data_IF_142062037927
#
_entry.id   IF_142062037927
#
_cell.length_a   1.000
_cell.length_b   1.000
_cell.length_c   1.000
_cell.angle_alpha   90.00
_cell.angle_beta   90.00
_cell.angle_gamma   90.00
#
_symmetry.space_group_name_H-M   'P 1'
#
loop_
_entity.id
_entity.type
_entity.pdbx_description
1 polymer ?
#
# COMPACT_ATOMS: atom_id res chain seq x y z
N UNK A 1 -27.99 14.71 8.40
CA UNK A 1 -27.76 13.48 7.31
C UNK A 1 -28.96 12.30 7.35
N UNK A 2 -29.83 12.41 6.44
CA UNK A 2 -31.07 11.40 6.84
C UNK A 2 -30.46 9.98 7.15
N UNK A 3 -30.97 8.78 7.28
CA UNK A 3 -30.86 7.30 7.12
C UNK A 3 -30.08 7.25 5.51
N UNK A 4 -28.80 6.89 5.72
CA UNK A 4 -27.92 7.10 4.56
C UNK A 4 -28.25 6.91 2.96
N UNK A 5 -27.75 7.92 2.23
CA UNK A 5 -28.13 7.58 0.31
C UNK A 5 -27.33 5.94 0.08
N UNK A 6 -26.22 5.86 0.71
CA UNK A 6 -25.22 4.50 0.38
C UNK A 6 -26.00 3.19 0.92
N UNK A 7 -26.64 3.55 1.92
CA UNK A 7 -27.07 2.53 2.88
C UNK A 7 -28.84 1.89 2.15
N UNK A 8 -29.11 2.71 1.67
CA UNK A 8 -30.31 2.44 0.77
C UNK A 8 -29.96 2.25 -0.57
N UNK A 9 -29.16 2.29 -1.34
CA UNK A 9 -28.49 2.43 -2.56
C UNK A 9 -28.02 0.66 -2.33
N UNK A 10 -27.31 0.28 -1.38
CA UNK A 10 -26.89 -1.14 -1.25
C UNK A 10 -28.41 -2.00 -1.07
N UNK A 11 -29.05 -1.93 -0.39
CA UNK A 11 -30.21 -2.27 -0.25
C UNK A 11 -31.13 -2.28 -1.27
N UNK A 12 -30.78 -1.89 -2.02
CA UNK A 12 -31.74 -1.64 -3.28
C UNK A 12 -30.75 -2.87 -4.74
N UNK A 13 -29.89 -3.04 -4.37
CA UNK A 13 -29.14 -4.20 -5.25
C UNK A 13 -29.77 -5.58 -5.24
N UNK A 14 -29.69 -6.25 -6.81
CA UNK A 14 -30.14 -7.24 -7.22
C UNK A 14 -29.64 -8.29 -6.49
N UNK A 15 -27.81 -8.03 -6.06
CA UNK A 15 -27.46 -9.33 -5.09
C UNK A 15 -27.09 -9.16 -4.15
N UNK A 16 -27.50 -8.43 -3.18
CA UNK A 16 -27.77 -8.04 -1.93
C UNK A 16 -29.64 -8.68 -1.34
N UNK A 17 -30.22 -8.14 -2.45
CA UNK A 17 -31.95 -8.52 -2.31
C UNK A 17 -32.10 -10.34 -2.48
N UNK A 18 -31.25 -10.81 -3.36
CA UNK A 18 -31.40 -12.34 -3.90
C UNK A 18 -30.38 -12.87 -2.44
N UNK A 19 -29.38 -12.68 -1.89
CA UNK A 19 -28.56 -12.90 -0.95
C UNK A 19 -29.17 -12.98 0.54
N UNK A 20 -30.48 -11.72 0.36
CA UNK A 20 -31.45 -11.85 1.70
C UNK A 20 -32.37 -13.32 1.12
N UNK A 21 -33.21 -12.95 -0.08
CA UNK A 21 -33.98 -13.86 0.11
C UNK A 21 -34.03 -15.64 -0.52
N UNK A 22 -32.62 -15.95 -0.42
CA UNK A 22 -32.47 -17.00 -0.79
C UNK A 22 -31.91 -18.01 0.96
N UNK A 23 -31.61 -16.89 1.97
CA UNK A 23 -32.10 -16.79 3.17
C UNK A 23 -32.85 -17.21 4.06
N UNK A 24 -33.67 -18.11 3.32
CA UNK A 24 -35.18 -18.63 4.13
C UNK A 24 -34.92 -18.98 5.29
N UNK A 25 -35.24 -17.99 6.53
CA UNK A 25 -35.63 -18.45 7.57
C UNK A 25 -35.73 -17.26 8.54
N UNK A 26 -34.63 -15.94 8.44
CA UNK A 26 -34.65 -15.08 9.09
C UNK A 26 -34.34 -13.90 8.83
N UNK A 27 -35.33 -13.28 7.59
CA UNK A 27 -35.08 -12.08 6.99
C UNK A 27 -35.04 -11.07 7.60
N UNK A 28 -35.83 -10.55 8.91
CA UNK A 28 -35.47 -10.16 9.71
C UNK A 28 -33.50 -9.77 10.54
N UNK A 29 -32.97 -10.96 11.12
CA UNK A 29 -32.56 -11.19 11.33
C UNK A 29 -30.99 -10.63 10.60
N UNK A 30 -31.13 -11.40 9.14
CA UNK A 30 -29.86 -10.89 8.37
C UNK A 30 -30.15 -9.26 7.84
N UNK A 31 -30.92 -8.94 7.38
CA UNK A 31 -31.72 -7.37 7.37
C UNK A 31 -30.59 -6.39 8.23
N UNK A 32 -31.00 -6.91 9.97
CA UNK A 32 -30.45 -6.09 10.66
C UNK A 32 -28.94 -6.16 10.98
N UNK A 33 -28.44 -7.55 11.04
CA UNK A 33 -26.93 -8.02 10.49
C UNK A 33 -26.36 -7.08 9.18
N UNK A 34 -26.91 -6.82 8.31
CA UNK A 34 -26.27 -6.08 7.36
C UNK A 34 -26.60 -4.70 7.35
N UNK A 35 -27.63 -3.81 7.72
CA UNK A 35 -27.48 -2.64 8.45
C UNK A 35 -26.19 -2.62 9.75
N UNK A 36 -26.06 -3.52 10.70
CA UNK A 36 -25.17 -3.58 11.46
C UNK A 36 -23.84 -3.40 10.56
N UNK A 37 -23.23 -4.37 10.05
CA UNK A 37 -22.30 -4.13 9.21
C UNK A 37 -22.19 -3.13 8.02
N UNK A 38 -23.30 -2.21 7.53
CA UNK A 38 -23.43 -1.08 6.99
C UNK A 38 -22.89 0.02 7.87
N UNK A 39 -23.43 0.00 9.06
CA UNK A 39 -23.10 1.00 9.94
C UNK A 39 -21.43 0.93 10.11
N UNK A 40 -21.02 -0.42 10.75
CA UNK A 40 -19.48 -0.66 10.59
C UNK A 40 -18.70 -0.29 9.69
N UNK A 41 -18.86 -0.31 7.91
CA UNK A 41 -18.36 0.33 7.28
C UNK A 41 -18.15 1.80 7.38
N UNK A 42 -19.74 2.51 8.14
CA UNK A 42 -19.49 4.03 7.60
C UNK A 42 -18.69 4.89 7.71
N UNK A 43 -18.08 5.77 7.02
CA UNK A 43 -16.73 6.58 7.03
C UNK A 43 -17.29 8.00 6.84
N UNK A 44 -16.41 9.31 7.88
CA UNK A 44 -16.81 10.35 7.09
C UNK A 44 -15.29 10.80 7.02
N UNK A 45 -15.18 11.77 5.87
CA UNK A 45 -13.93 12.58 5.96
C UNK A 45 -14.04 14.24 5.87
N UNK A 46 -13.68 14.43 6.67
CA UNK A 46 -13.22 16.11 7.49
C UNK A 46 -12.06 16.65 7.26
N UNK A 47 -11.88 16.65 5.64
CA UNK A 47 -10.83 17.43 4.93
C UNK A 47 -10.10 18.51 5.48
N UNK A 48 -10.64 19.73 5.94
CA UNK A 48 -9.60 20.83 7.20
C UNK A 48 -9.23 20.18 7.39
N UNK A 49 -9.47 19.20 8.84
CA UNK A 49 -9.15 18.68 10.13
C UNK A 49 -7.77 17.54 9.39
N UNK A 50 -8.50 16.98 8.38
CA UNK A 50 -6.92 15.91 7.98
C UNK A 50 -5.52 16.76 7.81
N UNK A 51 -6.05 17.76 7.10
CA UNK A 51 -4.38 18.35 6.85
C UNK A 51 -4.34 19.12 8.15
N UNK A 52 -4.89 19.60 9.06
CA UNK A 52 -3.88 19.95 10.47
C UNK A 52 -3.54 18.82 11.27
N UNK A 53 -3.86 17.58 10.89
CA UNK A 53 -3.27 16.31 11.29
C UNK A 53 -1.50 16.30 10.73
N UNK A 54 -1.43 16.68 10.17
CA UNK A 54 0.24 17.11 9.32
C UNK A 54 1.21 17.76 10.83
N UNK A 55 0.21 18.86 11.43
CA UNK A 55 1.06 19.33 12.31
C UNK A 55 1.45 18.81 13.81
N UNK A 56 0.72 17.81 14.50
CA UNK A 56 0.76 16.89 15.27
C UNK A 56 2.17 15.84 14.64
N UNK A 57 1.74 15.59 13.48
CA UNK A 57 2.59 14.54 12.87
C UNK A 57 4.25 15.22 12.13
N UNK A 58 4.34 16.39 12.26
CA UNK A 58 5.37 17.32 12.00
C UNK A 58 6.62 16.80 12.05
N UNK A 59 6.88 16.50 13.13
CA UNK A 59 8.28 15.58 13.78
C UNK A 59 8.83 14.35 12.97
N UNK A 60 7.36 13.61 13.11
CA UNK A 60 8.01 12.37 12.30
C UNK A 60 8.18 12.77 10.80
N UNK A 61 7.24 13.05 10.18
CA UNK A 61 6.67 13.92 8.31
C UNK A 61 7.92 14.43 8.33
N UNK A 62 8.54 15.63 8.87
CA UNK A 62 9.53 16.38 8.05
C UNK A 62 10.92 15.42 7.81
N UNK A 63 11.18 14.39 8.47
CA UNK A 63 12.21 13.46 7.88
C UNK A 63 12.07 12.52 6.95
N UNK A 64 10.99 12.55 6.28
CA UNK A 64 10.38 11.40 5.42
C UNK A 64 10.62 13.22 4.05
N UNK A 65 11.14 12.69 3.41
CA UNK A 65 11.06 14.12 2.02
C UNK A 65 10.32 13.24 0.84
N UNK A 66 8.88 13.60 0.91
CA UNK A 66 8.42 13.07 -0.08
C UNK A 66 8.05 13.21 -1.74
N UNK A 67 8.43 12.32 -2.74
CA UNK A 67 8.97 12.35 -4.23
C UNK A 67 7.93 11.84 -4.89
N UNK A 68 7.11 12.96 -5.62
CA UNK A 68 6.31 12.72 -6.71
C UNK A 68 6.71 11.95 -7.66
N UNK A 69 6.10 10.96 -8.46
CA UNK A 69 6.59 10.34 -9.47
C UNK A 69 5.51 9.82 -10.28
N UNK A 70 5.13 10.45 -11.82
CA UNK A 70 3.94 10.04 -12.31
C UNK A 70 2.65 10.65 -12.19
N UNK A 71 2.68 11.67 -11.60
CA UNK A 71 1.33 12.77 -11.63
C UNK A 71 0.34 12.68 -12.26
N UNK A 72 1.14 13.12 -13.98
CA UNK A 72 0.86 13.34 -15.01
C UNK A 72 -0.37 11.93 -15.14
N UNK A 73 -0.51 10.92 -15.01
CA UNK A 73 -1.37 9.76 -14.96
C UNK A 73 -2.68 10.23 -13.92
N UNK A 74 -2.26 10.63 -12.82
CA UNK A 74 -3.44 10.70 -11.99
C UNK A 74 -4.54 12.53 -12.17
N UNK A 75 -3.59 13.33 -13.19
CA UNK A 75 -4.56 13.94 -13.58
C UNK A 75 -5.06 13.73 -15.18
N UNK A 76 -5.06 12.76 -15.56
CA UNK A 76 -5.61 12.37 -17.03
C UNK A 76 -6.88 11.48 -16.23
N UNK A 77 -6.18 10.68 -15.35
CA UNK A 77 -7.52 10.12 -14.69
C UNK A 77 -8.58 10.70 -14.19
N UNK A 78 -8.60 11.67 -13.40
CA UNK A 78 -9.37 12.80 -12.35
C UNK A 78 -10.52 13.46 -13.95
N UNK A 79 -9.84 13.37 -15.27
CA UNK A 79 -10.44 14.30 -15.77
C UNK A 79 -11.74 12.97 -16.75
N UNK A 80 -11.46 11.62 -16.34
CA UNK A 80 -12.30 10.66 -17.41
C UNK A 80 -13.34 9.78 -16.27
N UNK A 81 -12.79 10.52 -15.40
CA UNK A 81 -13.90 9.95 -13.79
C UNK A 81 -13.41 9.81 -12.61
N UNK A 82 -14.36 8.65 -11.89
CA UNK A 82 -13.44 8.47 -10.74
C UNK A 82 -12.60 7.27 -10.60
N UNK A 83 -11.65 7.29 -9.44
CA UNK A 83 -10.16 6.72 -9.23
C UNK A 83 -9.93 5.59 -7.73
N UNK A 84 -9.89 4.51 -8.31
CA UNK A 84 -9.75 3.23 -7.42
C UNK A 84 -7.94 3.21 -7.31
N UNK A 85 -7.55 3.94 -6.06
CA UNK A 85 -5.52 4.13 -5.92
C UNK A 85 -5.66 2.71 -5.35
N UNK A 86 -4.22 1.67 -5.62
CA UNK A 86 -3.97 0.58 -5.55
C UNK A 86 -2.39 0.51 -5.38
N UNK A 87 -2.14 0.62 -4.15
CA UNK A 87 -0.54 0.31 -3.74
C UNK A 87 -0.55 -0.75 -3.10
N UNK A 88 1.05 -0.86 -2.94
CA UNK A 88 1.90 -1.83 -2.15
C UNK A 88 1.71 -1.29 -0.81
N UNK A 89 2.10 -2.12 0.37
CA UNK A 89 2.07 -1.34 1.82
C UNK A 89 3.26 -2.21 2.53
N UNK A 90 4.38 -1.43 2.92
CA UNK A 90 5.25 -1.12 3.71
C UNK A 90 5.44 -0.38 4.78
N UNK A 91 4.92 0.28 5.16
CA UNK A 91 4.56 0.95 6.95
C UNK A 91 3.80 1.45 6.98
N UNK A 92 3.45 2.12 8.38
CA UNK A 92 2.57 2.97 8.61
C UNK A 92 2.38 4.28 8.43
N UNK A 93 3.81 4.79 7.62
CA UNK A 93 3.54 6.12 7.12
C UNK A 93 2.79 6.26 5.85
N UNK A 94 2.31 4.45 4.87
CA UNK A 94 1.82 4.64 3.63
C UNK A 94 1.07 5.72 3.35
N UNK A 95 -0.28 5.40 4.21
CA UNK A 95 -2.00 5.48 4.56
C UNK A 95 -1.49 7.03 5.20
N UNK A 96 -0.64 7.61 5.41
CA UNK A 96 -0.32 9.01 5.39
C UNK A 96 0.63 10.10 4.22
N UNK A 97 1.50 9.21 3.86
CA UNK A 97 2.49 9.91 2.77
C UNK A 97 1.92 9.78 1.58
N UNK A 98 1.34 8.71 1.04
CA UNK A 98 0.42 8.41 -0.09
C UNK A 98 -0.90 10.03 -0.44
N UNK A 99 -1.73 9.73 0.57
CA UNK A 99 -2.97 10.66 0.53
C UNK A 99 -2.24 11.99 0.53
N UNK A 100 -1.18 12.32 1.34
CA UNK A 100 -0.38 13.66 1.17
C UNK A 100 0.23 14.12 0.19
N UNK A 101 0.99 13.28 -0.49
CA UNK A 101 1.80 13.30 -2.29
C UNK A 101 0.29 13.95 -3.42
N UNK A 102 -0.91 13.18 -3.19
CA UNK A 102 -2.02 14.04 -3.46
C UNK A 102 -2.53 15.14 -2.92
N UNK A 103 -2.65 15.62 -1.93
CA UNK A 103 -3.06 17.02 -1.03
C UNK A 103 -1.91 17.87 -1.30
N UNK A 104 -0.50 18.08 -1.07
CA UNK A 104 0.17 18.61 -1.55
C UNK A 104 0.28 19.08 -3.55
N UNK A 105 -0.41 18.23 -4.25
CA UNK A 105 -0.37 18.48 -5.55
C UNK A 105 -1.82 18.74 -5.95
N UNK A 106 -2.77 19.60 -5.00
CA UNK A 106 -4.14 19.83 -4.72
C UNK A 106 -4.99 18.82 -5.08
N UNK A 107 -4.53 17.75 -5.18
CA UNK A 107 -5.63 16.85 -5.51
C UNK A 107 -6.44 16.28 -4.44
N UNK A 108 -7.53 15.91 -4.08
CA UNK A 108 -8.50 15.79 -2.86
C UNK A 108 -8.13 13.97 -2.59
N UNK A 109 -7.29 14.28 -1.40
CA UNK A 109 -7.13 12.28 -0.71
C UNK A 109 -8.55 11.34 -0.91
N UNK A 110 -8.37 10.56 -1.05
CA UNK A 110 -9.28 9.37 -1.64
C UNK A 110 -9.78 9.36 -0.15
N UNK A 111 -10.82 8.40 0.14
CA UNK A 111 -11.31 7.33 1.07
C UNK A 111 -10.01 5.53 1.57
N UNK A 112 -9.84 5.70 2.40
CA UNK A 112 -8.98 4.29 2.73
C UNK A 112 -9.27 3.22 3.24
N UNK A 113 -9.05 2.38 2.71
CA UNK A 113 -9.54 0.61 3.34
C UNK A 113 -8.57 0.54 4.38
N UNK A 114 -8.89 0.60 5.26
CA UNK A 114 -7.59 0.04 6.74
C UNK A 114 -8.46 -1.19 7.45
N UNK A 115 -7.54 -1.50 7.83
CA UNK A 115 -7.95 -2.69 9.36
C UNK A 115 -8.78 -2.09 9.92
N UNK A 116 -9.64 -3.21 10.41
CA UNK A 116 -10.63 -2.90 11.60
C UNK A 116 -9.73 -2.45 13.05
N UNK A 117 -8.69 -3.52 13.11
CA UNK A 117 -8.03 -3.11 14.27
C UNK A 117 -6.95 -1.80 14.33
N UNK A 118 -7.19 -0.69 13.78
CA UNK A 118 -6.87 0.20 13.73
C UNK A 118 -8.11 1.47 14.59
N UNK A 119 -8.93 0.78 14.88
CA UNK A 119 -10.39 1.82 14.93
C UNK A 119 -10.58 1.64 16.64
N UNK A 120 -9.11 1.25 17.15
CA UNK A 120 -9.62 1.43 19.10
C UNK A 120 -8.98 2.78 19.30
N UNK A 121 -10.00 3.00 20.42
CA UNK A 121 -10.32 4.88 21.17
C UNK A 121 -10.12 5.29 20.35
N UNK A 122 -9.33 6.69 21.16
CA UNK A 122 -9.73 7.98 20.31
C UNK A 122 -8.98 8.16 18.78
N UNK A 123 -8.25 7.24 18.61
CA UNK A 123 -7.57 6.99 17.09
C UNK A 123 -8.46 6.78 16.10
N UNK A 124 -9.18 5.84 16.36
CA UNK A 124 -10.40 4.96 15.74
C UNK A 124 -11.57 6.58 15.20
N UNK A 125 -11.93 7.17 16.27
CA UNK A 125 -12.09 8.17 15.65
C UNK A 125 -11.83 8.94 15.33
N UNK A 126 -10.55 9.19 14.92
CA UNK A 126 -9.53 10.12 14.08
C UNK A 126 -9.56 9.47 12.91
N UNK A 127 -9.59 7.73 12.72
CA UNK A 127 -9.09 7.50 11.65
C UNK A 127 -10.71 7.43 10.61
N UNK A 128 -11.98 6.71 10.91
CA UNK A 128 -13.06 7.06 10.66
C UNK A 128 -13.98 8.38 10.61
N UNK A 129 -13.70 9.34 11.27
CA UNK A 129 -14.46 11.07 11.07
C UNK A 129 -13.18 11.57 10.34
N UNK A 130 -11.96 11.62 10.38
CA UNK A 130 -11.18 12.68 9.74
C UNK A 130 -10.34 12.19 8.82
N UNK A 131 -9.67 11.45 8.87
CA UNK A 131 -9.04 10.73 7.45
C UNK A 131 -9.78 10.19 6.34
N UNK A 132 -11.53 9.63 7.04
CA UNK A 132 -12.03 8.78 6.07
C UNK A 132 -11.55 7.48 5.63
N UNK A 133 -11.01 6.73 6.58
CA UNK A 133 -10.64 5.12 6.50
C UNK A 133 -11.87 4.56 6.88
N UNK A 134 -11.65 3.50 6.16
CA UNK A 134 -13.01 2.50 6.31
C UNK A 134 -12.85 1.21 6.84
N UNK A 135 -12.95 1.26 8.25
CA UNK A 135 -13.20 -0.19 8.94
C UNK A 135 -13.49 -1.46 7.86
N UNK A 136 -12.34 -2.18 7.97
CA UNK A 136 -12.34 -3.57 7.02
C UNK A 136 -12.13 -4.63 8.07
N UNK A 137 -12.61 -5.66 7.78
CA UNK A 137 -12.20 -6.83 8.92
C UNK A 137 -11.90 -7.81 8.27
N UNK A 138 -10.36 -8.02 8.18
CA UNK A 138 -9.49 -8.81 7.23
C UNK A 138 -9.81 -9.86 7.67
N UNK A 139 -9.33 -11.17 6.57
CA UNK A 139 -10.42 -12.12 6.77
C UNK A 139 -11.31 -12.76 7.09
N UNK A 140 -12.42 -12.00 6.94
CA UNK A 140 -13.64 -11.94 7.58
C UNK A 140 -14.35 -13.43 6.69
N UNK A 141 -14.81 -14.70 7.16
CA UNK A 141 -15.48 -15.70 6.39
C UNK A 141 -16.77 -15.68 6.51
N UNK A 142 -17.67 -14.33 7.02
CA UNK A 142 -18.90 -14.36 6.79
C UNK A 142 -19.62 -14.08 5.67
N UNK A 143 -20.28 -14.86 5.24
CA UNK A 143 -20.86 -14.14 3.49
C UNK A 143 -21.75 -13.18 3.93
N UNK A 144 -22.37 -12.78 4.36
CA UNK A 144 -22.98 -11.78 4.87
C UNK A 144 -22.39 -10.39 4.80
N UNK A 145 -21.46 -10.55 5.85
CA UNK A 145 -20.81 -9.95 5.40
C UNK A 145 -19.65 -9.32 4.15
N UNK A 146 -19.61 -10.27 3.65
CA UNK A 146 -18.67 -9.85 2.47
C UNK A 146 -19.29 -9.55 0.82
N UNK A 147 -20.58 -9.63 1.16
CA UNK A 147 -21.74 -9.54 0.22
C UNK A 147 -21.74 -8.01 0.54
N UNK A 148 -21.81 -7.80 1.89
CA UNK A 148 -22.43 -6.05 2.26
C UNK A 148 -21.44 -5.48 2.06
N UNK A 149 -20.26 -5.51 2.63
CA UNK A 149 -18.53 -5.01 1.80
C UNK A 149 -18.78 -4.74 0.55
N UNK A 150 -18.86 -5.74 -0.20
CA UNK A 150 -18.67 -5.34 -2.01
C UNK A 150 -20.01 -4.63 -2.79
N UNK A 151 -20.76 -5.08 -2.01
CA UNK A 151 -22.10 -3.83 -1.86
C UNK A 151 -21.89 -2.44 -2.25
N UNK A 152 -21.09 -1.92 -0.52
CA UNK A 152 -20.98 -0.82 -0.14
C UNK A 152 -19.70 -0.33 -0.58
N UNK A 153 -19.00 -0.63 -0.88
CA UNK A 153 -17.70 -0.29 -1.67
C UNK A 153 -18.18 0.21 -3.09
N UNK A 154 -18.67 -0.90 -3.78
CA UNK A 154 -19.35 -0.52 -5.50
C UNK A 154 -20.24 0.85 -5.21
N UNK A 155 -21.23 1.05 -4.10
CA UNK A 155 -22.36 2.02 -4.27
C UNK A 155 -21.28 3.49 -3.40
N UNK A 156 -19.99 3.31 -2.95
CA UNK A 156 -19.13 4.60 -2.50
C UNK A 156 -18.37 4.80 -4.13
N UNK A 157 -18.01 4.06 -5.02
CA UNK A 157 -16.75 4.20 -5.50
C UNK A 157 -17.87 5.02 -6.67
N UNK A 158 -19.03 5.02 -6.46
CA UNK A 158 -20.10 6.34 -7.72
C UNK A 158 -19.65 7.43 -6.90
N UNK A 159 -19.48 7.68 -5.68
CA UNK A 159 -19.47 9.06 -5.33
C UNK A 159 -18.17 9.48 -4.96
N UNK A 160 -17.16 8.50 -4.40
CA UNK A 160 -15.92 8.88 -4.32
C UNK A 160 -14.47 7.81 -4.28
N UNK A 161 -13.43 8.40 -4.74
CA UNK A 161 -11.96 8.00 -4.82
C UNK A 161 -11.72 7.26 -3.53
N UNK A 162 -11.12 5.57 -3.76
CA UNK A 162 -11.07 4.80 -3.24
C UNK A 162 -9.17 4.69 -3.31
N UNK A 163 -8.48 4.82 -2.06
CA UNK A 163 -7.55 4.26 -2.05
C UNK A 163 -7.50 2.72 -1.27
N UNK A 164 -6.28 1.66 -1.63
CA UNK A 164 -6.71 0.49 -0.56
C UNK A 164 -5.17 -0.02 -1.24
N UNK A 165 -4.55 -1.37 -0.16
CA UNK A 165 -3.43 -1.84 -0.60
C UNK A 165 -3.60 -3.21 -1.04
N UNK A 166 -3.18 -3.47 -1.83
CA UNK A 166 -3.82 -4.64 -2.95
C UNK A 166 -3.51 -6.14 -1.82
N UNK A 167 -1.87 -5.70 -1.14
CA UNK A 167 -1.51 -7.09 -0.16
C UNK A 167 -2.54 -7.35 0.69
N UNK A 168 -3.49 -6.60 1.26
CA UNK A 168 -4.46 -6.63 2.37
C UNK A 168 -3.60 -6.52 3.67
N UNK A 169 -2.82 -6.17 3.73
CA UNK A 169 -1.74 -5.71 5.14
C UNK A 169 -0.12 -5.24 4.66
N UNK A 170 0.25 -4.75 5.59
CA UNK A 170 1.93 -4.30 5.04
C UNK A 170 3.04 -5.36 5.32
N UNK A 171 3.81 -5.65 3.91
CA UNK A 171 4.72 -6.04 4.63
C UNK A 171 5.90 -6.22 5.43
N UNK A 172 5.40 -7.46 6.11
CA UNK A 172 6.43 -7.34 7.29
C UNK A 172 8.22 -8.12 7.07
N UNK A 173 8.31 -8.80 5.86
CA UNK A 173 9.60 -9.51 4.84
C UNK A 173 10.11 -8.25 3.77
N UNK A 174 9.84 -6.97 3.78
CA UNK A 174 9.82 -6.31 2.58
C UNK A 174 9.65 -6.74 1.38
N UNK A 175 9.07 -7.92 1.03
CA UNK A 175 8.34 -8.62 -0.47
C UNK A 175 7.21 -8.00 -0.50
N UNK A 176 7.24 -7.66 -2.27
CA UNK A 176 5.96 -7.25 -2.26
C UNK A 176 4.96 -8.82 -2.47
N UNK A 177 4.02 -8.68 -1.72
CA UNK A 177 3.00 -9.47 -1.41
C UNK A 177 1.73 -9.99 -2.55
N UNK A 178 1.12 -11.53 -2.55
CA UNK A 178 -0.01 -11.17 -3.92
C UNK A 178 -1.09 -10.50 -3.36
N UNK A 179 -2.11 -10.04 -4.41
CA UNK A 179 -2.80 -9.12 -4.63
C UNK A 179 -3.92 -10.49 -3.77
N UNK A 180 -4.97 -9.18 -3.22
CA UNK A 180 -6.26 -9.75 -2.71
C UNK A 180 -7.09 -9.62 -3.38
N UNK A 181 -8.35 -10.41 -4.04
CA UNK A 181 -9.18 -9.77 -4.99
C UNK A 181 -10.47 -9.14 -4.65
N UNK A 182 -10.38 -8.93 -3.42
CA UNK A 182 -11.95 -8.64 -2.95
C UNK A 182 -12.53 -7.15 -2.76
N UNK A 183 -11.57 -6.07 -2.88
CA UNK A 183 -11.46 -4.88 -3.28
C UNK A 183 -11.95 -4.46 -4.70
N UNK A 184 -11.24 -5.36 -5.40
CA UNK A 184 -10.77 -5.21 -6.55
C UNK A 184 -12.52 -5.89 -7.29
N UNK A 185 -12.85 -7.31 -6.72
CA UNK A 185 -14.17 -7.62 -7.23
C UNK A 185 -15.23 -6.38 -7.09
N UNK A 186 -15.37 -5.41 -5.88
CA UNK A 186 -16.07 -4.43 -5.47
C UNK A 186 -16.04 -3.49 -6.68
N UNK A 187 -14.60 -3.12 -6.97
CA UNK A 187 -14.63 -2.06 -8.32
C UNK A 187 -14.73 -2.12 -9.32
N UNK A 188 -14.78 -3.76 -9.77
CA UNK A 188 -15.35 -4.44 -10.96
C UNK A 188 -17.52 -4.57 -10.69
N UNK A 189 -18.05 -4.42 -9.85
CA UNK A 189 -19.11 -4.22 -9.41
C UNK A 189 -19.81 -2.84 -8.84
N UNK A 190 -18.89 -1.67 -8.78
CA UNK A 190 -19.24 -0.69 -8.89
C UNK A 190 -19.85 -0.49 -10.32
N UNK A 191 -20.53 1.32 -10.72
CA UNK A 191 -20.17 1.53 -12.25
C UNK A 191 -19.29 1.89 -12.99
N UNK A 192 -19.24 1.25 -14.07
CA UNK A 192 -17.37 0.71 -14.31
C UNK A 192 -17.10 2.14 -15.47
N UNK A 193 -18.03 2.42 -16.42
CA UNK A 193 -17.89 3.41 -17.63
C UNK A 193 -16.79 4.73 -17.16
N UNK A 194 -17.12 5.39 -15.94
CA UNK A 194 -16.18 6.35 -15.38
C UNK A 194 -15.30 5.94 -14.61
N UNK A 195 -14.93 4.67 -14.21
CA UNK A 195 -14.05 4.22 -13.06
C UNK A 195 -12.36 3.59 -13.60
N UNK A 196 -11.51 4.23 -13.39
CA UNK A 196 -10.36 3.78 -13.49
C UNK A 196 -9.14 2.96 -12.10
N UNK A 197 -8.38 2.20 -12.48
CA UNK A 197 -7.15 1.72 -11.13
C UNK A 197 -6.30 2.55 -11.72
N UNK A 198 -5.79 3.35 -10.74
CA UNK A 198 -4.09 4.00 -10.38
C UNK A 198 -3.70 3.37 -9.98
N UNK A 199 -2.89 2.42 -10.57
CA UNK A 199 -1.63 1.77 -10.37
C UNK A 199 -0.36 2.51 -9.43
N UNK A 200 -0.27 2.19 -7.74
CA UNK A 200 1.08 3.05 -7.31
C UNK A 200 1.64 2.40 -6.82
N UNK A 201 2.71 3.05 -6.42
CA UNK A 201 4.09 2.44 -5.55
C UNK A 201 4.26 3.33 -4.32
N UNK A 202 4.76 2.75 -3.65
CA UNK A 202 5.30 3.19 -2.58
C UNK A 202 6.73 2.54 -2.36
N UNK A 203 7.65 3.33 -2.10
CA UNK A 203 9.00 2.97 -1.85
C UNK A 203 9.87 4.11 -0.76
N UNK A 204 11.39 3.42 0.33
CA UNK A 204 11.45 4.33 1.50
C UNK A 204 13.17 3.82 0.91
N UNK A 205 13.74 4.84 0.65
CA UNK A 205 15.34 5.14 1.22
C UNK A 205 15.42 4.02 2.88
N UNK A 206 14.85 4.07 3.95
CA UNK A 206 14.68 4.11 5.12
C UNK A 206 13.06 3.76 5.62
N UNK A 207 12.46 2.64 5.93
CA UNK A 207 11.64 2.59 6.60
C UNK A 207 11.75 2.93 8.53
N UNK A 208 11.05 3.28 8.70
CA UNK A 208 11.08 4.27 10.23
C UNK A 208 10.78 3.04 10.87
N UNK A 209 10.22 1.95 10.80
CA UNK A 209 10.03 1.17 11.91
C UNK A 209 10.67 -0.31 11.49
N UNK A 210 11.66 -0.02 10.43
CA UNK A 210 12.09 -1.44 9.92
C UNK A 210 12.53 -2.69 10.89
N UNK A 211 13.17 -2.34 11.93
CA UNK A 211 13.63 -2.97 12.89
C UNK A 211 12.78 -3.84 13.10
N UNK A 212 11.18 -3.51 13.64
CA UNK A 212 10.69 -4.01 14.52
C UNK A 212 9.71 -4.77 13.58
N UNK A 213 9.36 -4.07 12.17
CA UNK A 213 8.56 -4.82 11.94
C UNK A 213 9.15 -6.08 10.92
N UNK A 214 10.77 -6.18 10.46
CA UNK A 214 11.43 -6.93 10.11
C UNK A 214 11.68 -8.37 11.23
N UNK A 215 12.22 -7.68 12.87
CA UNK A 215 11.96 -8.99 13.58
C UNK A 215 10.58 -9.30 13.93
N UNK A 216 9.67 -9.02 14.14
CA UNK A 216 7.91 -9.42 14.15
C UNK A 216 7.62 -10.41 13.09
N UNK A 217 8.56 -10.33 11.71
CA UNK A 217 8.49 -11.33 10.41
C UNK A 217 9.20 -12.77 10.98
N UNK A 218 10.20 -12.33 11.43
CA UNK A 218 11.24 -13.33 11.73
C UNK A 218 10.70 -14.09 12.99
N UNK A 219 9.75 -13.85 14.03
CA UNK A 219 9.81 -14.40 15.32
C UNK A 219 7.99 -14.65 14.91
N UNK A 220 7.56 -14.61 13.75
CA UNK A 220 6.24 -14.93 14.09
C UNK A 220 5.01 -14.28 14.64
N UNK A 221 5.16 -12.93 15.41
CA UNK A 221 4.81 -12.21 16.75
C UNK A 221 4.40 -10.94 15.98
N UNK A 222 3.41 -10.15 15.89
CA UNK A 222 3.03 -9.01 15.50
C UNK A 222 3.58 -8.52 17.00
N UNK A 223 3.95 -6.87 16.82
CA UNK A 223 4.47 -6.46 17.76
C UNK A 223 2.85 -5.21 18.02
N UNK A 224 2.68 -4.80 19.26
CA UNK A 224 1.40 -3.70 19.73
C UNK A 224 2.30 -2.01 18.59
N UNK A 225 0.84 -1.68 17.60
CA UNK A 225 1.15 -0.57 17.19
C UNK A 225 1.73 0.72 17.93
N UNK A 226 1.58 1.17 19.31
CA UNK A 226 2.72 1.63 20.41
C UNK A 226 3.85 1.37 20.34
N UNK A 227 4.22 0.44 20.04
CA UNK A 227 6.14 -0.07 20.21
C UNK A 227 6.32 0.67 18.97
N UNK A 228 5.94 0.20 17.57
CA UNK A 228 6.46 0.60 15.90
C UNK A 228 6.12 2.47 15.97
N UNK A 229 5.33 3.14 16.75
CA UNK A 229 5.32 4.39 16.45
C UNK A 229 6.45 5.04 17.81
N UNK A 230 6.67 4.29 18.74
CA UNK A 230 8.15 4.89 19.70
C UNK A 230 9.57 3.97 18.79
N UNK A 231 9.48 3.09 17.90
CA UNK A 231 10.57 3.66 17.63
C UNK A 231 10.48 4.53 16.12
N UNK A 232 9.71 4.73 15.38
CA UNK A 232 9.55 6.09 14.30
C UNK A 232 9.97 7.10 15.19
N UNK A 233 9.25 7.52 16.25
CA UNK A 233 9.87 8.77 16.72
C UNK A 233 11.55 8.90 17.72
N UNK A 234 11.72 7.47 17.78
CA UNK A 234 13.25 7.22 18.06
C UNK A 234 14.27 7.49 16.90
N UNK A 235 13.61 7.86 16.31
CA UNK A 235 14.74 7.90 14.46
C UNK A 235 13.93 9.10 14.22
N UNK A 236 12.83 10.24 14.94
CA UNK A 236 12.95 11.75 14.58
C UNK A 236 13.94 12.72 15.03
N UNK A 237 14.80 11.88 15.49
CA UNK A 237 16.05 12.65 15.80
C UNK A 237 17.46 12.09 14.85
N UNK A 238 18.18 12.96 14.02
CA UNK A 238 18.88 12.61 13.52
C UNK A 238 18.92 12.17 11.72
N UNK A 239 18.07 11.08 11.70
CA UNK A 239 17.42 10.43 10.16
C UNK A 239 17.09 11.32 9.30
N UNK A 240 17.12 11.54 8.56
CA UNK A 240 16.74 11.48 6.81
C UNK A 240 15.97 10.50 5.99
N UNK A 241 15.25 10.34 5.41
CA UNK A 241 14.54 9.39 4.51
C UNK A 241 14.01 9.94 2.94
N UNK A 242 13.92 9.20 1.84
CA UNK A 242 12.97 10.01 0.77
C UNK A 242 11.89 8.96 0.64
N UNK A 243 10.62 9.53 0.74
CA UNK A 243 9.92 8.36 0.52
C UNK A 243 9.05 8.85 -1.02
N UNK A 244 9.49 7.95 -1.94
CA UNK A 244 9.03 7.75 -3.56
C UNK A 244 7.16 7.36 -3.37
N UNK A 245 6.63 8.15 -4.08
CA UNK A 245 5.25 7.26 -4.76
C UNK A 245 4.88 7.50 -6.06
N UNK A 246 4.89 6.89 -6.44
CA UNK A 246 5.04 6.26 -7.82
C UNK A 246 3.67 5.99 -8.53
N UNK A 247 3.40 7.15 -9.21
CA UNK A 247 1.95 6.79 -9.85
C UNK A 247 1.77 6.06 -11.18
N UNK A 248 1.04 5.05 -11.79
CA UNK A 248 0.98 4.38 -13.06
C UNK A 248 -0.13 4.79 -14.25
N UNK A 249 0.24 4.77 -15.25
CA UNK A 249 -0.60 5.25 -15.86
C UNK A 249 -2.28 4.63 -15.56
N UNK A 250 -3.68 5.16 -16.14
CA UNK A 250 -4.95 4.75 -15.58
C UNK A 250 -5.16 3.18 -16.21
N UNK A 251 -5.77 2.23 -15.40
CA UNK A 251 -6.24 1.32 -16.45
C UNK A 251 -8.02 1.00 -15.96
N UNK A 252 -8.25 1.45 -17.29
CA UNK A 252 -9.61 1.84 -17.31
C UNK A 252 -10.45 -0.12 -16.65
N UNK A 253 -11.94 0.44 -16.07
CA UNK A 253 -12.66 -0.82 -15.47
C UNK A 253 -13.78 -1.50 -16.91
N UNK A 254 -13.79 -0.33 -17.65
CA UNK A 254 -15.17 -1.02 -18.72
C UNK A 254 -14.42 -1.86 -19.21
N UNK A 255 -13.54 -2.47 -19.98
CA UNK A 255 -12.63 -3.52 -20.74
C UNK A 255 -12.87 -5.04 -19.31
N UNK A 256 -13.14 -5.21 -18.59
CA UNK A 256 -13.33 -6.13 -17.61
C UNK A 256 -14.79 -6.84 -17.23
N UNK A 257 -15.23 -7.74 -17.14
CA UNK A 257 -16.48 -8.20 -16.94
C UNK A 257 -16.52 -8.50 -15.29
N UNK A 258 -17.08 -8.10 -14.64
CA UNK A 258 -17.43 -8.11 -13.60
C UNK A 258 -17.85 -9.80 -13.03
N UNK A 259 -18.46 -10.45 -13.97
CA UNK A 259 -18.90 -12.02 -13.75
C UNK A 259 -17.88 -12.74 -14.14
N UNK A 260 -16.66 -12.07 -14.95
CA UNK A 260 -15.48 -13.15 -14.92
C UNK A 260 -14.62 -13.30 -13.63
N UNK A 261 -14.30 -14.57 -13.06
CA UNK A 261 -13.28 -14.64 -12.46
C UNK A 261 -12.03 -14.71 -12.61
N UNK A 262 -11.95 -14.82 -14.29
CA UNK A 262 -10.67 -14.72 -15.50
C UNK A 262 -9.93 -13.25 -14.77
N UNK A 263 -11.24 -12.33 -15.53
CA UNK A 263 -11.13 -11.23 -15.71
C UNK A 263 -10.68 -10.57 -14.55
N UNK A 264 -10.93 -10.85 -13.56
CA UNK A 264 -10.71 -10.19 -12.46
C UNK A 264 -8.40 -10.58 -11.66
N UNK A 265 -9.09 -11.86 -11.94
CA UNK A 265 -7.56 -12.70 -11.81
C UNK A 265 -6.54 -11.59 -12.53
N UNK A 266 -6.76 -11.67 -13.68
CA UNK A 266 -6.13 -10.86 -15.09
C UNK A 266 -6.10 -9.16 -14.58
N UNK A 267 -7.04 -9.12 -14.02
CA UNK A 267 -6.94 -7.40 -13.59
C UNK A 267 -5.94 -7.22 -11.96
N UNK A 268 -6.49 -8.45 -11.17
CA UNK A 268 -5.49 -8.02 -10.52
C UNK A 268 -3.58 -8.48 -10.36
N UNK A 269 -3.29 -9.67 -11.47
CA UNK A 269 -2.29 -9.72 -11.70
C UNK A 269 -1.33 -8.60 -12.72
N UNK A 270 -2.64 -8.08 -13.66
CA UNK A 270 -2.17 -6.92 -14.22
C UNK A 270 -1.90 -5.52 -13.37
N UNK A 271 -2.58 -5.11 -12.20
CA UNK A 271 -2.22 -3.84 -11.45
C UNK A 271 -0.73 -4.72 -10.63
N UNK A 272 -0.81 -5.95 -10.16
CA UNK A 272 0.59 -6.20 -9.06
C UNK A 272 2.23 -6.27 -10.21
N UNK A 273 2.04 -6.66 -11.33
CA UNK A 273 3.04 -6.21 -11.90
C UNK A 273 2.86 -5.10 -12.34
N UNK A 274 2.14 -4.00 -12.53
CA UNK A 274 2.35 -2.35 -12.54
C UNK A 274 3.17 -1.49 -11.22
N UNK A 275 2.68 -2.16 -10.58
CA UNK A 275 2.81 -1.89 -8.83
C UNK A 275 4.63 -2.47 -8.65
N UNK A 276 4.73 -3.55 -9.65
CA UNK A 276 6.23 -4.00 -9.00
C UNK A 276 7.45 -3.19 -10.13
N UNK A 277 6.96 -2.65 -11.22
CA UNK A 277 7.50 -2.20 -11.82
C UNK A 277 7.81 -0.45 -11.18
N UNK A 278 6.93 -0.10 -10.66
CA UNK A 278 6.60 1.35 -10.75
C UNK A 278 7.47 1.49 -9.27
N UNK A 279 7.67 0.19 -8.48
CA UNK A 279 8.32 0.46 -7.36
C UNK A 279 9.79 0.98 -7.54
N UNK A 280 10.41 1.98 -6.46
CA UNK A 280 11.81 2.42 -6.76
C UNK A 280 12.79 1.54 -6.54
N UNK A 281 13.52 1.24 -7.29
CA UNK A 281 14.85 0.43 -7.19
C UNK A 281 15.77 1.12 -6.48
N UNK A 282 15.95 1.22 -4.67
CA UNK A 282 16.75 1.97 -4.55
C UNK A 282 18.29 1.60 -3.60
N UNK A 283 18.85 2.89 -3.56
CA UNK A 283 20.45 2.19 -3.17
C UNK A 283 20.63 1.15 -2.03
N UNK A 284 19.53 1.15 -1.15
CA UNK A 284 19.51 0.69 -0.39
C UNK A 284 19.27 -1.04 0.13
N UNK A 285 18.36 -1.13 -1.48
CA UNK A 285 18.21 -1.92 -1.62
C UNK A 285 18.77 -3.16 -2.44
N UNK A 286 19.59 -2.09 -3.70
CA UNK A 286 20.64 -3.16 -4.09
C UNK A 286 21.64 -3.45 -3.37
N UNK A 287 22.12 -2.79 -2.61
CA UNK A 287 23.49 -3.20 -1.79
C UNK A 287 22.94 -4.37 -0.76
N UNK A 288 21.58 -4.48 -0.16
CA UNK A 288 21.50 -5.28 0.47
C UNK A 288 20.81 -6.68 -0.32
N UNK A 289 20.11 -6.73 -1.52
CA UNK A 289 20.27 -7.50 -2.34
C UNK A 289 21.66 -8.44 -3.33
N UNK A 290 22.48 -7.48 -3.62
CA UNK A 290 23.59 -7.74 -3.67
C UNK A 290 24.70 -8.23 -3.21
N UNK A 291 24.57 -7.93 -2.17
CA UNK A 291 25.60 -7.58 -0.45
C UNK A 291 25.71 -9.03 -0.03
N UNK A 292 26.89 -9.43 0.33
CA UNK A 292 27.14 -10.86 0.65
C UNK A 292 27.88 -10.59 2.48
N UNK A 293 27.86 -11.36 3.49
CA UNK A 293 28.69 -11.16 4.62
C UNK A 293 30.40 -10.55 4.85
N UNK A 294 30.60 -9.74 4.67
CA UNK A 294 32.09 -9.45 3.97
C UNK A 294 32.56 -9.51 2.56
N UNK A 295 32.02 -8.68 2.60
CA UNK A 295 32.47 -8.64 0.51
C UNK A 295 33.29 -7.33 0.33
N UNK A 296 33.98 -7.20 -0.69
CA UNK A 296 34.96 -6.20 -0.53
C UNK A 296 34.26 -5.42 -1.48
N UNK A 297 33.93 -3.61 -1.66
CA UNK A 297 33.33 -2.53 -1.93
C UNK A 297 33.41 -2.78 -3.68
N UNK A 298 34.55 -3.53 -4.09
CA UNK A 298 34.22 -3.46 -5.55
C UNK A 298 33.74 -4.29 -5.59
N UNK A 299 34.12 -5.36 -5.87
CA UNK A 299 32.68 -6.85 -6.28
C UNK A 299 31.34 -6.54 -5.96
N UNK A 300 30.96 -5.51 -4.96
CA UNK A 300 29.70 -4.91 -4.48
C UNK A 300 29.29 -4.24 -6.33
N UNK A 301 30.08 -2.92 -6.19
CA UNK A 301 29.65 -2.60 -7.64
C UNK A 301 29.64 -3.24 -8.36
N UNK A 302 30.46 -4.05 -9.10
CA UNK A 302 30.31 -4.86 -10.07
C UNK A 302 29.08 -5.89 -10.04
N UNK A 303 28.51 -6.14 -8.83
CA UNK A 303 27.50 -7.15 -8.74
C UNK A 303 26.02 -6.35 -9.17
N UNK A 304 26.70 -5.17 -8.00
CA UNK A 304 25.13 -4.64 -8.61
C UNK A 304 25.28 -3.86 -9.69
N UNK A 305 26.28 -3.54 -10.63
CA UNK A 305 25.96 -2.80 -12.06
C UNK A 305 25.82 -4.04 -13.05
N UNK A 306 25.80 -5.55 -12.48
CA UNK A 306 25.23 -6.24 -13.59
C UNK A 306 23.75 -6.20 -13.17
N UNK A 307 23.29 -6.36 -11.53
CA UNK A 307 22.13 -6.38 -11.42
C UNK A 307 21.18 -5.26 -12.45
N UNK A 308 21.91 -4.05 -12.04
CA UNK A 308 21.14 -2.65 -12.72
C UNK A 308 21.15 -3.08 -14.44
N UNK A 309 21.62 -3.92 -15.12
CA UNK A 309 21.89 -4.25 -16.74
C UNK A 309 20.17 -4.72 -16.05
N UNK A 310 19.82 -5.91 -16.23
CA UNK A 310 18.87 -6.88 -15.75
C UNK A 310 17.42 -5.88 -15.57
N UNK A 311 17.46 -5.18 -14.09
CA UNK A 311 16.51 -4.30 -13.99
C UNK A 311 15.77 -3.26 -14.72
N UNK A 312 17.13 -2.69 -15.61
CA UNK A 312 16.95 -1.64 -16.93
C UNK A 312 16.24 -2.60 -17.69
N UNK A 313 16.85 -3.50 -18.10
CA UNK A 313 16.04 -4.35 -19.34
C UNK A 313 14.51 -4.43 -19.22
N UNK A 314 14.25 -4.95 -17.69
CA UNK A 314 12.91 -4.86 -17.50
C UNK A 314 11.78 -4.05 -17.41
N UNK A 315 12.53 -2.82 -17.56
CA UNK A 315 11.84 -1.77 -17.16
C UNK A 315 11.34 -1.09 -15.89
N UNK A 316 12.70 -1.93 -14.84
CA UNK A 316 12.84 -1.63 -13.60
C UNK A 316 12.51 0.29 -13.40
N UNK A 317 12.00 1.10 -12.24
CA UNK A 317 12.18 2.02 -12.16
C UNK A 317 13.02 2.25 -11.04
N UNK A 318 14.60 2.75 -11.64
CA UNK A 318 15.80 2.92 -11.07
C UNK A 318 16.11 3.84 -10.58
N UNK A 319 16.70 4.55 -9.17
CA UNK A 319 17.22 5.49 -8.45
C UNK A 319 18.55 5.91 -8.81
N UNK A 320 19.25 5.02 -9.44
CA UNK A 320 20.53 5.15 -9.50
C UNK A 320 20.98 4.32 -10.80
N UNK A 321 22.27 4.84 -11.63
CA UNK A 321 22.62 4.07 -13.21
C UNK A 321 23.84 3.16 -12.64
N UNK A 322 24.61 3.58 -11.66
CA UNK A 322 25.97 2.53 -11.47
C UNK A 322 25.78 2.10 -10.51
N UNK A 323 26.68 0.89 -9.98
CA UNK A 323 27.21 0.07 -8.68
C UNK A 323 27.63 1.54 -8.09
N UNK A 324 28.77 2.52 -8.40
CA UNK A 324 29.21 3.23 -7.28
C UNK A 324 28.09 4.27 -6.90
N UNK A 325 27.61 5.02 -7.53
CA UNK A 325 25.84 5.41 -6.99
C UNK A 325 25.41 4.68 -5.92
N UNK A 326 25.20 3.34 -6.01
CA UNK A 326 24.08 2.74 -5.60
C UNK A 326 25.11 2.38 -4.04
N UNK A 327 26.30 2.09 -4.50
CA UNK A 327 27.06 1.63 -3.45
C UNK A 327 27.49 3.23 -2.39
N UNK A 328 28.03 3.99 -2.98
CA UNK A 328 27.81 5.44 -2.22
C UNK A 328 26.37 6.08 -1.30
N UNK A 329 25.48 5.68 -1.74
CA UNK A 329 24.52 6.23 -1.04
C UNK A 329 23.72 5.17 -0.60
N UNK A 330 24.09 4.13 -0.61
CA UNK A 330 23.35 2.71 -0.11
C UNK A 330 24.06 2.46 1.04
N UNK A 331 24.68 2.36 1.08
CA UNK A 331 26.07 2.21 2.53
C UNK A 331 26.29 3.31 3.32
N UNK A 332 25.86 4.30 2.89
CA UNK A 332 25.80 5.38 3.91
C UNK A 332 25.01 5.45 4.57
N UNK A 333 23.04 5.39 4.02
CA UNK A 333 22.06 5.17 4.66
C UNK A 333 22.07 3.93 5.23
N UNK A 334 22.64 2.66 5.15
CA UNK A 334 22.26 1.25 6.02
C UNK A 334 23.25 1.54 7.03
N UNK A 335 24.59 2.24 6.62
CA UNK A 335 25.65 2.34 7.88
C UNK A 335 25.13 3.15 9.13
N UNK A 336 24.81 4.58 8.66
CA UNK A 336 23.57 5.65 9.68
C UNK A 336 22.92 5.03 10.83
N UNK A 337 22.21 3.89 9.64
CA UNK A 337 21.20 2.79 10.24
C UNK A 337 21.45 1.52 10.62
N UNK A 338 22.97 1.48 10.89
CA UNK A 338 23.48 0.97 11.81
C UNK A 338 23.70 -1.03 11.48
N UNK A 339 22.86 -1.04 10.01
CA UNK A 339 22.14 -2.46 9.47
C UNK A 339 23.88 -2.93 8.79
N UNK A 340 24.87 -2.13 8.60
CA UNK A 340 26.08 -2.38 8.10
C UNK A 340 27.43 -1.44 8.74
N UNK A 341 28.65 -1.98 8.27
CA UNK A 341 29.70 -1.04 8.59
C UNK A 341 30.60 -1.43 7.10
N UNK A 342 31.22 -0.30 7.22
CA UNK A 342 32.69 -0.04 6.09
C UNK A 342 33.74 -0.76 6.86
N UNK A 343 34.91 -1.97 6.71
CA UNK A 343 36.22 -2.09 7.31
C UNK A 343 36.98 -2.18 6.11
N UNK A 344 38.27 -1.96 6.44
CA UNK A 344 38.89 -2.16 5.40
C UNK A 344 38.42 -2.32 3.78
N UNK A 345 37.97 -1.21 3.36
CA UNK A 345 37.16 -1.54 1.85
C UNK A 345 36.43 -2.91 1.86
N UNK A 346 35.67 -3.38 3.23
CA UNK A 346 34.63 -4.41 2.84
C UNK A 346 33.83 -3.95 3.76
N UNK A 347 32.51 -4.35 3.11
CA UNK A 347 31.22 -4.59 3.44
C UNK A 347 31.29 -5.60 4.80
N UNK A 348 30.61 -4.93 5.78
CA UNK A 348 30.39 -5.96 7.03
C UNK A 348 28.87 -5.77 7.21
N UNK A 349 28.04 -6.92 7.00
CA UNK A 349 26.60 -6.81 8.06
C UNK A 349 26.54 -7.03 9.55
N UNK A 350 25.93 -6.06 9.91
CA UNK A 350 25.86 -5.99 11.70
C UNK A 350 24.62 -6.87 11.63
N UNK A 351 23.38 -6.01 11.09
CA UNK A 351 21.88 -6.48 11.38
C UNK A 351 21.44 -7.31 10.07
N UNK A 352 21.41 -8.66 10.34
CA UNK A 352 21.14 -9.46 8.74
C UNK A 352 19.46 -9.64 8.83
N UNK A 353 19.15 -9.36 9.75
CA UNK A 353 17.56 -9.24 9.71
C UNK A 353 16.97 -8.06 8.72
N UNK A 354 17.12 -6.72 8.99
CA UNK A 354 17.31 -5.64 8.24
C UNK A 354 17.59 -5.31 7.03
N UNK A 355 18.98 -5.92 7.08
CA UNK A 355 19.46 -6.37 5.71
C UNK A 355 18.96 -6.94 4.42
N UNK A 356 18.46 -8.11 5.25
CA UNK A 356 17.46 -9.17 4.31
C UNK A 356 15.93 -8.87 4.19
N UNK A 357 15.56 -7.47 5.04
CA UNK A 357 14.59 -6.87 4.81
C UNK A 357 14.72 -5.82 3.24
N UNK A 358 15.37 -5.15 3.43
CA UNK A 358 15.58 -4.48 1.97
C UNK A 358 16.07 -5.44 1.07
N UNK A 359 16.87 -6.25 1.02
CA UNK A 359 17.06 -7.39 -0.04
C UNK A 359 15.95 -7.92 -0.84
N UNK A 360 14.83 -8.08 0.11
CA UNK A 360 13.71 -8.59 -0.68
C UNK A 360 12.79 -7.80 -0.96
N UNK A 361 12.46 -6.03 -0.95
CA UNK A 361 11.86 -5.14 -1.81
C UNK A 361 12.38 -5.37 -3.16
N UNK A 362 13.47 -6.12 -3.68
CA UNK A 362 13.72 -5.91 -4.95
C UNK A 362 13.24 -7.58 -5.66
N UNK A 363 12.88 -8.45 -4.50
CA UNK A 363 12.27 -10.08 -4.46
C UNK A 363 11.66 -10.27 -6.16
N UNK A 364 10.46 -9.32 -6.00
CA UNK A 364 9.44 -9.33 -7.36
C UNK A 364 9.87 -8.84 -8.87
N UNK A 365 11.38 -8.48 -8.89
CA UNK A 365 11.87 -7.90 -10.17
C UNK A 365 13.10 -8.75 -10.46
N UNK A 366 14.01 -9.24 -9.27
CA UNK A 366 14.99 -10.42 -9.41
C UNK A 366 14.96 -11.64 -9.90
N UNK A 367 13.53 -11.68 -8.74
CA UNK A 367 13.67 -13.40 -9.51
C UNK A 367 12.68 -13.50 -11.00
N UNK A 368 13.61 -14.71 -11.60
CA UNK A 368 12.68 -15.21 -13.17
C UNK A 368 11.37 -15.87 -12.71
N UNK A 369 10.41 -14.82 -13.66
CA UNK A 369 9.03 -15.30 -13.43
C UNK A 369 8.71 -16.53 -13.56
N UNK A 370 8.26 -17.74 -12.69
CA UNK A 370 8.04 -18.92 -13.37
C UNK A 370 6.53 -18.60 -14.00
N UNK A 371 6.99 -18.88 -15.52
CA UNK A 371 5.78 -19.03 -16.57
C UNK A 371 4.40 -19.77 -15.75
N UNK A 372 3.90 -18.70 -15.82
CA UNK A 372 2.42 -19.19 -14.87
C UNK A 372 2.31 -20.48 -15.67
N UNK A 373 2.28 -21.51 -15.50
CA UNK A 373 1.31 -23.04 -16.21
C UNK A 373 -0.22 -23.00 -16.65
#
# INVERSE_FOLDING_TARGET
>A
MKPDDITQAVLARDDVARYLGESAGTDSDARRRLEAYLDELRTTQRYRFYRALQHPLYPILRKVERVAEGLEHVHAALHAGRIVYVSNHKSHLDYLVEPLVLDDHGIRPPLTAAGINLFGGAFGLIHRHVTGAIPIRRNSKDPLYLVTLRAYVAELLKRRDLLFYVEGGRSYTGELKSPKTGLLQAALLADRAELSVVPMAVAYDLVLEDRIISRAALEKKKRPFSTEIAEMARHAVGYRSRAFVTFGAPIPLGDYDPSSRRALVTLAQRIHREIGLLYKVLPTALVAAAGRPRMPLGELRDRIDSMLVGLSAQGANLSVRTGAEAVEQGVELLSARGVVVVEQDRLRVRDRIVFRYYARTLEHLLQPRKAAH
#
